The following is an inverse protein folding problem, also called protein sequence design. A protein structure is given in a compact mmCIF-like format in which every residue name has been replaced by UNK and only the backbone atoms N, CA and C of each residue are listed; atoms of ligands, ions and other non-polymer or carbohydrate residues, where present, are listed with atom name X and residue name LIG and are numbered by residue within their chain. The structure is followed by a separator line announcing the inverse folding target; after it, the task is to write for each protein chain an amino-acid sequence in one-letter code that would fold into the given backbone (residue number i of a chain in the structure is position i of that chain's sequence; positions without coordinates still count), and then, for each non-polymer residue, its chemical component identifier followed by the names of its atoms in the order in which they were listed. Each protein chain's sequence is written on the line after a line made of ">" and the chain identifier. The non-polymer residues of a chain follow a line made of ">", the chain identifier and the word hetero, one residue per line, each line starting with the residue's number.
data_IF_621638308054
#
_entry.id   IF_621638308054
#
_cell.length_a   1.000
_cell.length_b   1.000
_cell.length_c   1.000
_cell.angle_alpha   90.00
_cell.angle_beta   90.00
_cell.angle_gamma   90.00
#
_symmetry.space_group_name_H-M   'P 1'
#
loop_
_entity.id
_entity.type
_entity.pdbx_description
1 polymer ?
#
# COMPACT_ATOMS: atom_id res chain seq x y z
N UNK A 1 -4.66 7.66 30.66
CA UNK A 1 -5.26 6.37 29.73
C UNK A 1 -5.06 5.38 30.75
N UNK A 2 -6.05 4.00 31.40
CA UNK A 2 -5.23 3.22 31.74
C UNK A 2 -4.53 1.90 31.35
N UNK A 3 -3.92 0.89 31.72
CA UNK A 3 -3.13 0.33 30.87
C UNK A 3 -4.14 -0.80 29.95
N UNK A 4 -5.31 -1.23 30.35
CA UNK A 4 -6.28 -2.20 30.28
C UNK A 4 -6.75 -1.38 28.93
N UNK A 5 -7.14 -0.06 28.46
CA UNK A 5 -7.76 1.18 27.84
C UNK A 5 -6.54 1.10 26.63
N UNK A 6 -5.46 1.20 26.79
CA UNK A 6 -4.08 1.27 26.22
C UNK A 6 -4.02 0.16 25.35
N UNK A 7 -3.94 -0.94 26.24
CA UNK A 7 -3.70 -2.54 25.78
C UNK A 7 -5.56 -2.99 24.48
N UNK A 8 -6.14 -2.38 24.19
CA UNK A 8 -7.23 -2.38 23.62
C UNK A 8 -6.79 -1.87 22.50
N UNK A 9 -6.55 -0.68 22.59
CA UNK A 9 -6.47 0.51 21.48
C UNK A 9 -5.36 -0.06 20.75
N UNK A 10 -4.43 -0.64 21.37
CA UNK A 10 -3.11 -1.21 20.34
C UNK A 10 -3.78 -2.92 19.62
N UNK A 11 -4.70 -3.14 19.96
CA UNK A 11 -5.06 -4.09 19.78
C UNK A 11 -6.35 -3.94 18.60
N UNK A 12 -6.94 -2.79 18.88
CA UNK A 12 -7.82 -2.45 17.60
C UNK A 12 -6.96 -1.79 16.84
N UNK A 13 -5.63 -1.48 16.53
CA UNK A 13 -5.01 -0.99 15.71
C UNK A 13 -4.59 -2.12 14.87
N UNK A 14 -3.72 -3.47 15.76
CA UNK A 14 -3.22 -4.52 15.22
C UNK A 14 -4.63 -4.99 13.96
N UNK A 15 -6.01 -5.32 14.45
CA UNK A 15 -7.03 -5.69 13.54
C UNK A 15 -6.54 -4.46 12.72
N UNK A 16 -6.66 -3.27 12.19
CA UNK A 16 -6.84 -2.35 11.23
C UNK A 16 -5.24 -2.71 10.17
N UNK A 17 -3.90 -3.47 11.03
CA UNK A 17 -3.62 -3.56 10.35
C UNK A 17 -3.39 -5.09 9.46
N UNK A 18 -3.93 -5.78 10.09
CA UNK A 18 -4.77 -7.34 9.84
C UNK A 18 -5.40 -6.75 7.92
N UNK A 19 -6.74 -5.87 8.37
CA UNK A 19 -7.35 -5.30 7.53
C UNK A 19 -6.05 -4.89 6.02
N UNK A 20 -5.12 -3.99 6.63
CA UNK A 20 -4.19 -3.41 5.70
C UNK A 20 -3.68 -4.93 4.45
N UNK A 21 -2.69 -5.77 5.48
CA UNK A 21 -2.61 -7.05 4.73
C UNK A 21 -3.67 -7.79 3.89
N UNK A 22 -5.00 -7.90 4.17
CA UNK A 22 -5.57 -8.50 3.22
C UNK A 22 -5.94 -7.42 2.43
N UNK A 23 -6.43 -6.32 2.71
CA UNK A 23 -6.54 -5.14 1.19
C UNK A 23 -5.20 -5.38 0.51
N UNK A 24 -3.69 -5.44 0.72
CA UNK A 24 -2.28 -5.48 -0.06
C UNK A 24 -2.29 -7.09 -0.76
N UNK A 25 -3.09 -8.74 -0.06
CA UNK A 25 -3.47 -9.57 -0.73
C UNK A 25 -4.08 -10.18 -1.52
N UNK A 26 -5.35 -8.79 -1.81
CA UNK A 26 -5.98 -8.66 -3.01
C UNK A 26 -5.26 -7.94 -3.97
N UNK A 27 -4.58 -6.75 -3.70
CA UNK A 27 -3.56 -6.24 -4.42
C UNK A 27 -2.48 -6.62 -5.22
N UNK A 28 -2.00 -7.83 -4.81
CA UNK A 28 -1.41 -9.02 -5.27
C UNK A 28 -1.43 -9.79 -5.76
N UNK A 29 -3.10 -10.04 -6.20
CA UNK A 29 -3.92 -10.96 -6.81
C UNK A 29 -3.73 -10.60 -7.85
N UNK A 30 -4.35 -9.65 -8.13
CA UNK A 30 -4.41 -8.46 -9.26
C UNK A 30 -2.91 -8.20 -10.07
N UNK A 31 -1.42 -8.00 -9.50
CA UNK A 31 -0.18 -7.66 -9.63
C UNK A 31 0.04 -9.25 -10.47
N UNK A 32 -0.11 -10.44 -10.13
CA UNK A 32 -0.29 -11.64 -10.55
C UNK A 32 -1.31 -12.08 -11.79
N UNK A 33 -2.01 -11.57 -11.53
CA UNK A 33 -3.14 -11.27 -13.14
C UNK A 33 -2.26 -10.91 -14.45
N UNK A 34 -1.91 -9.62 -13.83
CA UNK A 34 -0.99 -8.19 -14.59
C UNK A 34 0.08 -9.11 -15.30
N UNK A 35 0.54 -10.36 -14.61
CA UNK A 35 1.62 -10.65 -14.89
C UNK A 35 1.45 -11.07 -16.23
N UNK A 36 0.29 -11.74 -16.59
CA UNK A 36 0.27 -12.52 -17.99
C UNK A 36 -1.16 -12.15 -18.59
N UNK A 37 -1.93 -11.18 -18.05
CA UNK A 37 -2.79 -10.38 -18.89
C UNK A 37 -3.52 -9.67 -18.18
N UNK A 38 -4.27 -8.08 -18.85
CA UNK A 38 -4.81 -7.50 -17.95
C UNK A 38 -5.98 -7.32 -18.35
N UNK A 39 -6.35 -8.73 -18.96
CA UNK A 39 -8.24 -8.68 -19.32
C UNK A 39 -9.12 -8.47 -17.84
N UNK A 40 -8.38 -9.37 -16.73
CA UNK A 40 -9.39 -9.80 -15.55
C UNK A 40 -8.96 -8.96 -14.65
N UNK A 41 -8.08 -7.59 -15.09
CA UNK A 41 -7.69 -6.75 -13.63
C UNK A 41 -8.55 -5.54 -13.99
N UNK A 42 -9.61 -5.36 -12.86
CA UNK A 42 -10.47 -4.48 -12.59
C UNK A 42 -9.86 -3.01 -12.18
N UNK A 43 -9.46 -2.16 -13.05
CA UNK A 43 -9.02 -0.77 -12.84
C UNK A 43 -10.15 0.09 -11.40
N UNK A 44 -10.94 0.04 -11.89
CA UNK A 44 -11.70 0.60 -10.69
C UNK A 44 -11.38 0.13 -9.17
N UNK A 45 -11.34 -1.54 -8.96
CA UNK A 45 -10.71 -1.80 -8.08
C UNK A 45 -9.41 -1.77 -7.52
N UNK A 46 -8.43 -1.56 -8.43
CA UNK A 46 -7.11 -1.08 -8.21
C UNK A 46 -7.03 0.08 -7.37
N UNK A 47 -7.96 1.03 -8.04
CA UNK A 47 -7.90 2.52 -7.34
C UNK A 47 -8.92 2.59 -6.20
N UNK A 48 -9.47 1.67 -6.15
CA UNK A 48 -9.97 1.80 -4.77
C UNK A 48 -9.23 0.95 -3.11
N UNK A 49 -8.65 -0.01 -4.30
CA UNK A 49 -7.63 -0.30 -2.90
C UNK A 49 -6.76 0.35 -2.84
N UNK A 50 -6.51 1.27 -3.67
CA UNK A 50 -5.09 2.53 -3.19
C UNK A 50 -5.71 4.01 -2.49
N UNK A 51 -6.73 4.06 -2.58
CA UNK A 51 -7.76 5.02 -1.63
C UNK A 51 -7.86 4.63 -0.07
N UNK A 52 -8.29 3.08 -0.07
CA UNK A 52 -8.61 2.74 0.80
C UNK A 52 -7.26 2.67 1.90
N UNK A 53 -6.33 1.71 1.21
CA UNK A 53 -5.22 1.24 1.67
C UNK A 53 -4.28 2.97 2.35
N UNK A 54 -4.56 3.83 1.43
CA UNK A 54 -3.95 5.35 1.97
C UNK A 54 -4.78 5.69 3.21
N UNK A 55 -6.24 5.84 3.29
CA UNK A 55 -6.93 6.09 4.33
C UNK A 55 -6.75 5.66 5.63
N UNK A 56 -6.44 3.87 5.68
CA UNK A 56 -6.69 3.27 6.47
C UNK A 56 -4.88 3.19 7.18
N UNK A 57 -3.96 3.75 6.37
CA UNK A 57 -2.68 4.26 7.01
C UNK A 57 -2.70 5.45 7.52
N UNK A 58 -3.07 6.61 7.17
CA UNK A 58 -3.32 7.74 7.94
C UNK A 58 -3.96 7.46 8.96
N UNK A 59 -5.34 6.60 9.04
CA UNK A 59 -6.14 6.48 10.06
C UNK A 59 -4.97 5.62 11.19
N UNK A 60 -4.53 4.70 10.86
CA UNK A 60 -4.00 3.74 11.98
C UNK A 60 -2.15 4.85 12.82
N UNK A 61 -1.63 5.50 11.45
CA UNK A 61 -0.80 6.26 12.68
C UNK A 61 -1.25 7.31 13.18
N UNK A 62 -2.08 7.88 12.99
CA UNK A 62 -2.88 8.84 13.70
C UNK A 62 -3.13 8.14 15.43
N UNK A 63 -3.47 7.43 15.04
CA UNK A 63 -3.75 6.71 16.90
C UNK A 63 -2.87 6.06 17.21
N UNK A 64 -1.78 5.37 16.41
CA UNK A 64 -0.19 5.32 16.65
C UNK A 64 0.38 6.69 17.66
N UNK A 65 0.23 7.81 17.03
CA UNK A 65 0.83 8.71 17.04
C UNK A 65 0.18 9.22 18.64
N UNK A 66 -1.24 9.12 18.81
CA UNK A 66 -1.92 9.31 20.32
C UNK A 66 -1.61 8.45 21.51
N UNK A 67 -1.01 7.23 20.82
CA UNK A 67 -0.54 6.32 22.09
C UNK A 67 0.40 7.05 22.46
N UNK A 68 1.53 7.35 21.58
CA UNK A 68 3.15 7.56 21.47
C UNK A 68 3.41 8.97 22.41
N UNK A 69 1.96 9.76 21.96
CA UNK A 69 2.08 11.14 23.24
C UNK A 69 1.61 10.38 24.36
N UNK A 70 0.57 9.84 24.47
CA UNK A 70 -0.03 9.35 25.96
C UNK A 70 0.96 9.17 26.70
N UNK A 71 2.02 7.74 26.24
CA UNK A 71 3.51 7.55 27.29
C UNK A 71 4.42 8.45 27.06
N UNK A 72 4.40 9.74 26.02
CA UNK A 72 5.54 10.67 26.33
C UNK A 72 4.97 11.74 27.58
N UNK A 73 3.31 11.74 27.78
CA UNK A 73 3.17 13.14 28.62
C UNK A 73 2.80 12.08 30.02
N UNK A 74 3.09 10.98 30.26
CA UNK A 74 1.95 9.88 31.64
C UNK A 74 3.76 9.34 31.75
N UNK A 75 4.46 8.93 31.45
CA UNK A 75 6.01 8.23 31.84
C UNK A 75 6.52 8.76 33.32
N UNK A 76 6.13 9.74 33.50
CA UNK A 76 6.92 10.04 34.75
C UNK A 76 5.70 10.15 36.29
N UNK A 77 4.44 9.67 35.39
CA UNK A 77 3.27 9.27 36.17
C UNK A 77 2.70 7.96 36.44
N UNK A 78 3.04 6.86 35.23
CA UNK A 78 2.87 5.90 35.54
C UNK A 78 4.04 4.58 36.30
N UNK A 79 3.76 3.83 36.96
CA UNK A 79 4.24 2.70 37.53
C UNK A 79 5.55 2.37 36.36
N UNK A 80 6.43 1.51 36.71
CA UNK A 80 7.60 1.10 35.52
C UNK A 80 6.93 0.03 35.18
N UNK A 81 6.14 -0.59 35.81
CA UNK A 81 5.82 -2.10 34.93
C UNK A 81 4.72 -1.41 33.71
N UNK A 82 3.85 -0.86 33.82
CA UNK A 82 2.90 -0.36 33.14
C UNK A 82 3.28 0.52 32.18
N UNK A 83 3.94 1.25 32.42
CA UNK A 83 5.33 2.43 31.56
C UNK A 83 5.92 1.07 30.34
N UNK A 84 6.66 0.32 30.64
CA UNK A 84 7.05 -1.09 30.11
C UNK A 84 6.40 -1.50 29.15
N UNK A 85 5.14 -2.11 29.89
CA UNK A 85 3.96 -2.92 29.42
C UNK A 85 3.48 -2.16 27.74
N UNK A 86 3.21 -0.84 28.13
CA UNK A 86 2.73 -0.02 27.22
C UNK A 86 3.67 0.37 25.77
N UNK A 87 4.79 0.62 25.95
CA UNK A 87 6.12 0.69 24.96
C UNK A 87 6.43 -0.01 24.24
N UNK A 88 6.31 -1.85 25.25
CA UNK A 88 6.55 -3.14 23.98
C UNK A 88 4.91 -3.10 23.43
N UNK A 89 4.16 -3.19 23.97
CA UNK A 89 2.99 -3.46 22.88
C UNK A 89 2.90 -2.22 21.73
N UNK A 90 2.99 -0.77 21.42
CA UNK A 90 3.32 0.08 21.23
C UNK A 90 3.82 0.17 19.98
N UNK A 91 5.82 -0.58 20.92
CA UNK A 91 6.97 -0.85 19.77
C UNK A 91 6.42 -2.00 18.98
N UNK A 92 5.72 -2.79 19.15
CA UNK A 92 5.27 -4.07 18.55
C UNK A 92 4.33 -3.93 17.69
N UNK A 93 3.42 -3.10 18.03
CA UNK A 93 2.57 -2.59 16.47
C UNK A 93 2.93 -1.41 15.79
N UNK A 94 3.97 -1.01 16.18
CA UNK A 94 4.16 0.11 14.98
C UNK A 94 5.63 -0.84 14.00
N UNK A 95 6.05 -1.77 14.59
CA UNK A 95 7.10 -2.73 13.63
C UNK A 95 6.06 -3.38 12.67
N UNK A 96 4.87 -4.02 13.35
CA UNK A 96 3.72 -4.55 12.62
C UNK A 96 3.30 -3.27 11.12
N UNK A 97 3.07 -2.40 11.72
CA UNK A 97 2.31 -1.35 10.69
C UNK A 97 3.31 -1.11 9.55
N UNK A 98 4.90 -0.93 10.14
CA UNK A 98 6.01 -0.54 8.72
C UNK A 98 5.91 -2.02 8.01
N UNK A 99 5.66 -3.15 8.40
CA UNK A 99 6.09 -4.02 7.58
C UNK A 99 5.09 -3.70 6.90
N UNK A 100 3.77 -4.13 7.26
CA UNK A 100 2.43 -4.52 6.25
C UNK A 100 2.45 -2.81 5.29
N UNK A 101 2.62 -1.59 5.67
CA UNK A 101 3.07 -0.64 4.44
C UNK A 101 4.13 -0.65 3.55
N UNK A 102 5.52 -1.79 3.86
CA UNK A 102 6.60 -2.12 3.43
C UNK A 102 6.52 -2.39 1.62
N UNK A 103 5.61 -3.88 2.37
CA UNK A 103 4.90 -4.96 2.07
C UNK A 103 3.81 -4.42 0.82
N UNK A 104 2.75 -3.56 1.04
CA UNK A 104 2.22 -2.96 0.44
C UNK A 104 2.90 -1.84 -0.91
N UNK A 105 3.87 -1.11 -0.48
CA UNK A 105 4.30 -0.52 -1.34
C UNK A 105 5.25 -1.23 -2.54
N UNK A 106 5.71 -2.58 -2.18
CA UNK A 106 6.56 -3.78 -2.75
C UNK A 106 5.26 -4.36 -4.16
N UNK A 107 4.44 -4.35 -3.74
CA UNK A 107 3.13 -4.44 -4.04
C UNK A 107 2.35 -4.06 -5.45
N UNK A 108 2.96 -2.57 -4.98
CA UNK A 108 2.48 -1.44 -6.11
C UNK A 108 3.18 -1.59 -7.15
N UNK A 109 4.91 -2.11 -6.51
CA UNK A 109 5.85 -1.11 -7.50
C UNK A 109 5.55 -2.62 -8.53
N UNK A 110 5.23 -3.98 -8.07
CA UNK A 110 5.30 -5.19 -8.77
C UNK A 110 4.03 -4.82 -9.95
N UNK A 111 3.15 -4.35 -9.26
CA UNK A 111 2.10 -4.66 -10.41
C UNK A 111 2.09 -3.23 -11.02
N UNK A 112 2.67 -2.53 -11.02
CA UNK A 112 3.03 -1.07 -11.75
C UNK A 112 4.19 -1.77 -12.96
N UNK A 113 5.24 -2.23 -12.47
CA UNK A 113 5.64 -2.96 -13.51
C UNK A 113 5.35 -3.98 -14.71
N UNK A 114 4.09 -4.88 -13.81
CA UNK A 114 3.64 -5.94 -14.56
C UNK A 114 2.22 -5.27 -15.63
N UNK A 115 1.87 -4.42 -15.33
CA UNK A 115 1.29 -3.00 -16.11
C UNK A 115 2.13 -2.90 -17.55
N UNK A 116 2.91 -2.17 -17.22
CA UNK A 116 4.13 -1.75 -18.25
C UNK A 116 4.24 -2.26 -19.14
N UNK A 117 4.66 -3.71 -18.05
CA UNK A 117 5.56 -4.81 -19.20
C UNK A 117 4.23 -5.09 -20.25
N UNK A 118 3.00 -5.42 -20.13
CA UNK A 118 1.99 -5.99 -20.57
C UNK A 118 2.02 -4.87 -21.93
N UNK A 119 1.74 -3.30 -21.50
CA UNK A 119 1.19 -2.45 -22.09
C UNK A 119 2.09 -2.40 -23.16
N UNK A 120 3.43 -2.40 -23.01
CA UNK A 120 4.56 -2.30 -24.02
C UNK A 120 4.36 -3.43 -24.79
N UNK A 121 4.14 -4.60 -24.40
CA UNK A 121 3.81 -5.75 -25.46
C UNK A 121 2.65 -5.78 -26.57
N UNK A 122 2.08 -4.53 -25.87
CA UNK A 122 0.67 -4.73 -27.01
C UNK A 122 0.99 -3.49 -27.93
N UNK A 123 1.54 -2.61 -27.00
CA UNK A 123 2.40 -1.19 -28.10
C UNK A 123 2.98 -1.57 -29.11
N UNK A 124 4.02 -2.61 -28.65
CA UNK A 124 4.93 -3.55 -29.99
C UNK A 124 4.31 -3.91 -31.07
N UNK A 125 2.92 -4.40 -30.80
CA UNK A 125 2.27 -5.42 -32.05
C UNK A 125 1.22 -4.60 -32.64
N UNK A 126 1.02 -3.33 -32.09
CA UNK A 126 0.07 -2.36 -32.75
C UNK A 126 0.59 -0.94 -33.15
N UNK A 127 2.02 -0.64 -33.18
CA UNK A 127 2.60 0.51 -33.68
C UNK A 127 3.47 0.18 -34.25
N UNK A 128 3.87 1.04 -35.25
CA UNK A 128 5.43 0.70 -36.19
C UNK A 128 6.10 2.03 -35.81
N UNK A 129 7.04 2.03 -33.99
CA UNK A 129 7.71 2.20 -33.63
C UNK A 129 8.82 1.85 -33.06
N UNK A 130 10.22 2.12 -32.84
CA UNK A 130 11.39 1.50 -32.11
C UNK A 130 10.75 1.16 -30.83
N UNK A 131 11.74 0.12 -30.23
CA UNK A 131 11.36 -0.41 -29.04
C UNK A 131 11.55 1.10 -27.62
N UNK A 132 13.00 1.76 -28.07
CA UNK A 132 13.07 3.09 -27.20
C UNK A 132 11.93 4.19 -27.01
N UNK A 133 10.94 4.37 -28.70
CA UNK A 133 10.00 5.34 -28.54
C UNK A 133 8.76 4.07 -27.62
N UNK A 134 8.50 2.91 -27.97
CA UNK A 134 7.70 2.47 -26.91
C UNK A 134 7.80 2.61 -25.65
N UNK A 135 9.30 2.08 -24.96
CA UNK A 135 9.31 2.38 -23.54
C UNK A 135 9.26 4.25 -22.88
N UNK A 136 9.50 5.15 -24.42
CA UNK A 136 9.33 6.32 -23.52
C UNK A 136 7.71 6.61 -23.37
N UNK A 137 6.69 6.31 -24.54
CA UNK A 137 5.38 6.14 -24.20
C UNK A 137 4.88 5.12 -23.34
N UNK A 138 5.29 4.50 -23.02
CA UNK A 138 5.02 3.48 -21.70
C UNK A 138 5.63 4.33 -20.61
N UNK A 139 6.82 4.25 -19.90
CA UNK A 139 6.88 5.85 -19.24
C UNK A 139 6.69 6.80 -18.74
N UNK A 140 5.54 7.65 -19.92
CA UNK A 140 4.59 9.05 -19.66
C UNK A 140 3.91 9.00 -19.81
N UNK A 141 2.99 8.01 -20.00
CA UNK A 141 1.58 7.09 -19.54
C UNK A 141 0.53 7.74 -21.00
N UNK A 142 0.87 8.13 -21.63
CA UNK A 142 0.47 8.69 -23.10
C UNK A 142 0.65 7.49 -24.21
N UNK A 143 0.37 6.03 -24.00
CA UNK A 143 0.21 5.03 -24.94
C UNK A 143 -1.09 5.02 -25.83
N UNK A 144 -1.55 5.71 -25.40
CA UNK A 144 -3.19 5.32 -25.84
C UNK A 144 -3.08 7.08 -26.72
N UNK A 145 -2.45 8.12 -26.91
CA UNK A 145 -2.32 9.13 -27.94
C UNK A 145 -1.53 8.67 -29.03
N UNK A 146 -0.44 7.77 -28.61
CA UNK A 146 0.52 7.44 -30.04
C UNK A 146 -0.48 6.58 -30.47
N UNK A 147 -1.03 5.73 -30.60
CA UNK A 147 -2.17 5.10 -30.98
C UNK A 147 -3.03 5.50 -31.65
N UNK A 148 -3.79 6.42 -31.16
CA UNK A 148 -4.40 7.52 -32.25
C UNK A 148 -3.47 8.38 -33.36
N UNK A 149 -2.11 8.50 -33.17
CA UNK A 149 -1.29 9.41 -34.37
C UNK A 149 -0.61 8.90 -35.58
N UNK A 150 -1.12 7.33 -35.16
CA UNK A 150 -0.91 6.18 -35.98
C UNK A 150 -1.55 6.16 -37.60
N UNK A 151 -2.83 6.59 -37.43
CA UNK A 151 -4.01 6.62 -38.39
C UNK A 151 -3.96 7.44 -38.91
N UNK A 152 -3.10 8.63 -38.86
CA UNK A 152 -3.11 9.67 -40.05
C UNK A 152 -2.65 9.56 -41.32
#
# INVERSE_FOLDING_TARGET
>A
MTVAKFLSETKSIENGIQRLIDIEAKLRGYANQAQYSLDNVPTADVEQITSKMSDLIQSLKKRIDDLKNHISSHKDTLNQSDLKMEQNALDTTVRKLANAVQKYNETQVEYDKNVKSHVKQVLKAVVNKTDQEVDELVESGNGIEAIRSDDG
#
